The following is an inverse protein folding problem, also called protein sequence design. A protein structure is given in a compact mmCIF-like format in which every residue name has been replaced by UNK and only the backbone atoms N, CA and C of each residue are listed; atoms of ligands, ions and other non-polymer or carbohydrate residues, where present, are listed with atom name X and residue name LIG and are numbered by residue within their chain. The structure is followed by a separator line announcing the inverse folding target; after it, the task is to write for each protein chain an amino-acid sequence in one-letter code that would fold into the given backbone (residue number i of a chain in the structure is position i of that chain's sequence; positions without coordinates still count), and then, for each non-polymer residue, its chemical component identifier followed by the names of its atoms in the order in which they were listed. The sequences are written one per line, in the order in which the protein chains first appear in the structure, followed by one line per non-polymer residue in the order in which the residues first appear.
data_IF_333985430766
#
_entry.id   IF_333985430766
#
_cell.length_a   1.000
_cell.length_b   1.000
_cell.length_c   1.000
_cell.angle_alpha   90.00
_cell.angle_beta   90.00
_cell.angle_gamma   90.00
#
_symmetry.space_group_name_H-M   'P 1'
#
loop_
_entity.id
_entity.type
_entity.pdbx_description
1 polymer ?
#
# COMPACT_ATOMS: atom_id res chain seq x y z
N UNK A 1 -11.66 3.59 -0.37
CA UNK A 1 -10.53 3.76 -0.91
C UNK A 1 -9.62 3.89 -0.31
N UNK A 2 -8.51 3.21 0.31
CA UNK A 2 -7.64 3.70 1.67
C UNK A 2 -6.15 3.50 0.94
N UNK A 3 -5.79 5.42 0.72
CA UNK A 3 -4.65 5.52 0.10
C UNK A 3 -3.34 5.62 1.30
N UNK A 4 -2.37 4.62 1.34
CA UNK A 4 -1.69 4.95 2.52
C UNK A 4 -0.12 5.81 1.53
N UNK A 5 0.02 7.40 2.11
CA UNK A 5 1.25 7.73 1.03
C UNK A 5 2.43 7.51 2.34
N UNK A 6 3.45 6.90 2.11
CA UNK A 6 4.89 6.73 2.68
C UNK A 6 5.45 8.14 3.02
N UNK A 7 6.07 8.66 4.19
CA UNK A 7 6.96 9.62 4.35
C UNK A 7 8.63 9.97 3.63
N UNK A 8 8.71 10.60 2.87
CA UNK A 8 9.82 11.05 2.21
C UNK A 8 10.87 10.03 2.30
N UNK A 9 11.53 9.59 3.43
CA UNK A 9 11.84 8.81 3.95
C UNK A 9 11.70 7.49 4.53
N UNK A 10 10.54 7.10 4.17
CA UNK A 10 10.00 5.84 4.62
C UNK A 10 10.31 4.94 3.76
N UNK A 11 10.58 3.53 4.08
CA UNK A 11 10.95 2.75 2.95
C UNK A 11 9.67 1.97 3.00
N UNK A 12 8.98 1.05 2.21
CA UNK A 12 7.85 0.24 1.58
C UNK A 12 7.14 -0.68 2.90
N UNK A 13 8.44 -1.02 3.05
CA UNK A 13 8.28 -2.14 4.38
C UNK A 13 7.91 -1.17 6.14
N UNK A 14 8.52 -0.22 6.21
CA UNK A 14 8.18 0.45 7.05
C UNK A 14 7.31 1.26 7.02
N UNK A 15 6.11 1.37 5.46
CA UNK A 15 4.71 2.18 5.71
C UNK A 15 3.70 0.57 6.12
N UNK A 16 4.18 -0.25 5.25
CA UNK A 16 3.54 -1.50 5.45
C UNK A 16 3.29 -2.31 6.85
N UNK A 17 4.09 -1.96 7.70
CA UNK A 17 4.34 -2.03 9.18
C UNK A 17 3.51 -0.77 9.98
N UNK A 18 3.63 0.62 9.53
CA UNK A 18 2.65 1.23 10.15
C UNK A 18 1.38 1.42 9.71
N UNK A 19 0.96 0.88 8.78
CA UNK A 19 -0.37 0.57 7.87
C UNK A 19 -1.06 -0.90 9.33
N UNK A 20 0.00 -1.71 9.05
CA UNK A 20 -0.29 -2.56 10.06
C UNK A 20 -0.93 -2.58 11.56
N UNK A 21 0.23 -1.46 12.11
CA UNK A 21 -0.06 -1.29 13.17
C UNK A 21 -1.22 0.05 13.56
N UNK A 22 -1.52 0.65 12.85
CA UNK A 22 -2.38 1.73 12.86
C UNK A 22 -4.11 1.73 12.12
N UNK A 23 -4.08 0.49 11.72
CA UNK A 23 -5.42 -0.12 11.00
C UNK A 23 -6.51 -0.08 12.22
N UNK A 24 -7.33 0.72 12.09
CA UNK A 24 -8.15 0.93 13.48
C UNK A 24 -9.30 -0.83 13.56
N UNK A 25 -9.34 -1.10 12.01
CA UNK A 25 -10.25 -2.38 11.87
C UNK A 25 -9.47 -3.66 12.26
N UNK A 26 -7.96 -3.52 12.76
CA UNK A 26 -7.13 -4.41 13.06
C UNK A 26 -6.59 -5.48 12.01
N UNK A 27 -6.92 -4.96 10.53
CA UNK A 27 -6.40 -6.06 9.19
C UNK A 27 -5.22 -5.80 9.18
N UNK A 28 -4.84 -6.51 8.51
CA UNK A 28 -2.92 -6.91 8.57
C UNK A 28 -3.35 -7.49 6.71
N UNK A 29 -2.32 -6.43 6.27
CA UNK A 29 -2.14 -6.12 4.67
C UNK A 29 -0.39 -6.58 4.20
N UNK A 30 -0.26 -7.11 3.52
CA UNK A 30 0.77 -7.44 2.74
C UNK A 30 0.88 -7.56 1.35
N UNK A 31 1.86 -6.98 0.30
CA UNK A 31 2.01 -6.86 -0.70
C UNK A 31 3.56 -7.63 -1.05
N UNK A 32 3.43 -7.55 -2.66
CA UNK A 32 4.52 -8.00 -3.38
C UNK A 32 5.20 -6.68 -4.30
N UNK A 33 6.23 -6.92 -4.09
CA UNK A 33 6.91 -5.24 -4.54
C UNK A 33 7.07 -5.40 -6.00
N UNK A 34 7.02 -6.40 -6.50
CA UNK A 34 7.30 -6.59 -7.84
C UNK A 34 5.91 -7.11 -8.98
N UNK A 35 4.81 -8.05 -8.47
CA UNK A 35 3.84 -8.68 -8.57
C UNK A 35 2.68 -7.56 -8.87
N UNK A 36 2.42 -6.81 -7.36
CA UNK A 36 1.35 -6.03 -6.95
C UNK A 36 1.65 -4.52 -7.51
N UNK A 37 2.99 -4.15 -8.15
CA UNK A 37 2.73 -2.74 -9.01
C UNK A 37 1.67 -2.39 -9.94
N UNK A 38 0.69 -1.70 -9.57
CA UNK A 38 -0.18 -0.85 -9.95
C UNK A 38 -0.13 0.84 -10.66
N UNK A 39 -1.03 0.63 -11.27
CA UNK A 39 -1.06 2.80 -12.08
C UNK A 39 -2.68 3.08 -11.82
N UNK A 40 -2.79 4.33 -11.41
CA UNK A 40 -3.98 4.96 -12.22
C UNK A 40 -4.68 4.27 -12.86
N UNK A 41 -6.27 3.54 -12.90
CA UNK A 41 -7.15 3.51 -13.78
C UNK A 41 -7.45 1.70 -13.79
N UNK A 42 -5.90 1.02 -13.33
CA UNK A 42 -5.82 -0.83 -13.29
C UNK A 42 -7.10 -0.79 -11.96
N UNK A 43 -7.69 -1.90 -12.87
CA UNK A 43 -9.08 -2.18 -12.06
C UNK A 43 -8.22 -2.67 -10.20
N UNK A 44 -6.75 -3.24 -10.40
CA UNK A 44 -6.28 -3.56 -8.82
C UNK A 44 -6.39 -2.11 -8.05
N UNK A 45 -6.19 -1.08 -8.87
CA UNK A 45 -5.54 0.55 -7.77
C UNK A 45 -6.80 1.15 -7.84
N UNK A 46 -8.39 0.90 -8.28
CA UNK A 46 -9.57 0.81 -8.09
C UNK A 46 -9.88 0.12 -6.22
N UNK A 47 -9.97 -1.42 -6.59
CA UNK A 47 -10.89 -2.13 -5.77
C UNK A 47 -9.79 -2.58 -4.57
N UNK A 48 -8.27 -1.99 -4.40
CA UNK A 48 -7.50 -2.22 -3.02
C UNK A 48 -7.12 -1.27 -2.80
N UNK A 49 -6.88 -1.71 -1.04
CA UNK A 49 -6.08 -0.71 -0.68
C UNK A 49 -4.86 -0.68 -1.46
N UNK A 50 -4.28 1.06 -1.43
CA UNK A 50 -3.04 1.25 -2.41
C UNK A 50 -2.15 2.33 -1.75
N UNK A 51 -0.57 1.48 -1.24
CA UNK A 51 0.22 2.22 -1.08
C UNK A 51 1.03 3.06 -1.92
N UNK A 52 1.66 3.86 -1.88
CA UNK A 52 2.41 5.28 -2.90
C UNK A 52 3.20 5.42 -1.92
N UNK A 53 4.86 5.25 -2.66
CA UNK A 53 5.84 5.55 -2.41
C UNK A 53 6.57 6.80 -2.48
N UNK A 54 7.78 7.84 -1.92
CA UNK A 54 8.16 8.59 -2.28
C UNK A 54 8.38 9.06 -3.73
N UNK A 55 8.37 8.22 -4.59
CA UNK A 55 8.64 8.39 -5.97
C UNK A 55 7.32 8.12 -7.05
N UNK A 56 5.96 8.32 -6.31
CA UNK A 56 5.28 7.90 -6.91
C UNK A 56 4.74 6.57 -7.33
N UNK A 57 4.79 5.67 -7.21
CA UNK A 57 4.85 3.80 -7.37
C UNK A 57 3.81 3.91 -6.47
N UNK A 58 3.16 2.84 -7.00
CA UNK A 58 1.80 2.47 -6.46
C UNK A 58 1.73 0.96 -6.61
N UNK A 59 1.33 0.63 -5.38
CA UNK A 59 1.34 -1.07 -5.02
C UNK A 59 -0.17 -1.57 -4.47
N UNK A 60 -0.97 -2.26 -4.90
CA UNK A 60 -2.27 -2.94 -4.30
C UNK A 60 -1.83 -3.64 -3.34
N UNK A 61 -2.25 -3.05 -2.08
CA UNK A 61 -2.37 -4.06 -0.95
C UNK A 61 -3.38 -5.50 -0.46
N UNK A 62 -3.23 -6.27 -0.44
CA UNK A 62 -4.01 -7.80 -0.11
C UNK A 62 -3.62 -7.91 1.54
N UNK A 63 -5.15 -8.37 2.38
CA UNK A 63 -4.89 -8.93 3.08
C UNK A 63 -4.59 -9.77 3.62
N UNK A 64 -4.29 -10.27 4.81
CA UNK A 64 -3.60 -11.56 4.88
C UNK A 64 -4.27 -12.08 6.20
#
# INVERSE_FOLDING_TARGET
MNIHLCKGDETLDQALEYINEHDSEGRKYTFDKDADRCYIGDEAFVSAPVLINYKNTYYALHEV
#
